data_IF_547682827425
#
_entry.id   IF_547682827425
#
_cell.length_a   1.000
_cell.length_b   1.000
_cell.length_c   1.000
_cell.angle_alpha   90.00
_cell.angle_beta   90.00
_cell.angle_gamma   90.00
#
_symmetry.space_group_name_H-M   'P 1'
#
loop_
_entity.id
_entity.type
_entity.pdbx_description
1 polymer ?
#
# COMPACT_ATOMS: atom_id res chain seq x y z
N UNK A 1 28.23 -27.68 -7.04
CA UNK A 1 28.15 -27.55 -6.13
C UNK A 1 27.58 -25.94 -6.97
N UNK A 2 26.14 -25.47 -6.94
CA UNK A 2 25.43 -24.83 -7.14
C UNK A 2 25.83 -23.21 -6.24
N UNK A 3 26.55 -22.31 -6.07
CA UNK A 3 26.26 -21.17 -5.55
C UNK A 3 25.67 -20.54 -6.75
N UNK A 4 24.35 -19.70 -6.50
CA UNK A 4 24.02 -18.54 -7.21
C UNK A 4 23.64 -17.72 -6.02
N UNK A 5 24.55 -16.80 -6.00
CA UNK A 5 24.46 -15.20 -5.84
C UNK A 5 24.29 -14.53 -6.60
N UNK A 6 22.83 -14.09 -6.54
CA UNK A 6 22.86 -13.13 -7.23
C UNK A 6 21.71 -11.36 -6.66
N UNK A 7 22.86 -10.79 -6.63
CA UNK A 7 22.07 -9.72 -5.60
C UNK A 7 22.40 -8.45 -7.04
N UNK A 8 21.57 -8.45 -7.79
CA UNK A 8 21.40 -7.21 -8.75
C UNK A 8 20.39 -6.07 -8.35
N UNK A 9 20.87 -5.20 -7.99
CA UNK A 9 19.86 -4.11 -7.81
C UNK A 9 20.27 -3.44 -9.19
N UNK A 10 19.04 -3.23 -9.94
CA UNK A 10 19.41 -2.27 -11.61
C UNK A 10 18.38 -1.23 -11.01
N UNK A 11 19.54 0.01 -11.15
CA UNK A 11 19.62 1.71 -11.44
C UNK A 11 19.13 1.73 -12.68
N UNK A 12 18.12 1.26 -13.33
CA UNK A 12 18.10 2.15 -14.61
C UNK A 12 17.28 3.43 -14.91
N UNK A 13 18.27 4.48 -15.18
CA UNK A 13 18.01 5.55 -15.60
C UNK A 13 17.67 5.52 -17.64
N UNK A 14 16.74 6.02 -17.81
CA UNK A 14 16.38 6.06 -18.97
C UNK A 14 15.29 7.71 -19.12
N UNK A 15 16.38 8.47 -19.41
CA UNK A 15 15.37 10.06 -19.93
C UNK A 15 15.63 9.84 -21.40
N UNK A 16 14.35 9.56 -22.25
CA UNK A 16 13.57 10.17 -23.42
C UNK A 16 12.37 10.83 -23.16
N UNK A 17 12.23 12.01 -23.35
CA UNK A 17 11.26 13.62 -23.39
C UNK A 17 9.90 13.34 -24.30
N UNK A 18 8.76 14.01 -23.46
CA UNK A 18 8.19 15.22 -24.38
C UNK A 18 7.78 15.96 -23.93
N UNK A 19 7.53 16.97 -24.14
CA UNK A 19 6.83 18.22 -23.03
C UNK A 19 5.30 18.72 -23.62
N UNK A 20 4.38 18.78 -22.45
CA UNK A 20 3.11 19.06 -22.58
C UNK A 20 3.07 19.73 -21.02
N UNK A 21 2.67 20.88 -20.58
CA UNK A 21 1.96 21.31 -19.23
C UNK A 21 0.68 21.72 -20.06
N UNK A 22 -1.14 21.16 -19.73
CA UNK A 22 -0.90 22.04 -18.15
C UNK A 22 -2.10 21.03 -17.37
N UNK A 23 -2.28 21.51 -15.86
CA UNK A 23 -3.05 20.53 -14.64
C UNK A 23 -2.27 19.52 -14.03
N UNK A 24 -1.66 19.93 -13.02
CA UNK A 24 -1.50 18.79 -12.17
C UNK A 24 -2.37 17.50 -11.65
N UNK A 25 -2.17 16.59 -11.99
CA UNK A 25 -2.48 14.95 -11.90
C UNK A 25 -1.39 14.27 -11.09
N UNK A 26 -0.91 15.21 -9.45
CA UNK A 26 -0.17 14.64 -9.03
C UNK A 26 -0.23 13.63 -8.40
N UNK A 27 -0.19 12.48 -8.91
CA UNK A 27 -0.49 11.22 -8.37
C UNK A 27 1.49 11.19 -7.37
N UNK A 28 1.34 10.33 -6.41
CA UNK A 28 2.42 10.36 -5.82
C UNK A 28 2.25 9.60 -5.16
N UNK A 29 3.29 8.48 -5.33
CA UNK A 29 4.13 7.06 -4.97
C UNK A 29 5.44 7.40 -3.91
N UNK A 30 5.17 6.98 -2.94
CA UNK A 30 5.94 6.75 -1.93
C UNK A 30 6.29 5.11 -1.43
N UNK A 31 7.78 4.76 -1.45
CA UNK A 31 7.81 3.26 -1.12
C UNK A 31 9.15 3.26 -0.37
N UNK A 32 9.35 2.66 1.14
CA UNK A 32 10.38 2.68 1.62
C UNK A 32 10.55 1.47 2.00
N UNK A 33 11.29 0.45 1.68
CA UNK A 33 11.62 -0.52 2.22
C UNK A 33 12.92 -1.04 2.67
N UNK A 34 13.08 -1.18 4.18
CA UNK A 34 14.02 -1.61 5.32
C UNK A 34 14.73 -3.39 5.54
N UNK A 35 14.94 -3.89 4.97
CA UNK A 35 15.12 -5.24 5.24
C UNK A 35 15.61 -6.37 4.24
N UNK A 36 15.36 -8.04 4.39
CA UNK A 36 15.66 -8.89 3.70
C UNK A 36 13.97 -9.09 2.91
N UNK A 37 13.99 -9.93 2.06
CA UNK A 37 12.76 -10.34 1.07
C UNK A 37 11.46 -9.73 1.23
N UNK A 38 11.69 -8.66 0.93
CA UNK A 38 10.32 -7.57 0.69
C UNK A 38 9.62 -7.26 -0.34
N UNK A 39 8.70 -7.40 -0.73
CA UNK A 39 7.51 -7.26 -1.95
C UNK A 39 7.03 -5.88 -1.88
N UNK A 40 6.39 -4.99 -2.95
CA UNK A 40 5.88 -3.63 -3.00
C UNK A 40 5.45 -3.54 -4.17
N UNK A 41 4.01 -3.91 -3.98
CA UNK A 41 3.12 -3.23 -5.19
C UNK A 41 2.36 -1.76 -5.09
N UNK A 42 2.70 -1.12 -5.63
CA UNK A 42 1.49 0.18 -6.02
C UNK A 42 1.66 0.34 -7.39
N UNK A 43 0.40 1.08 -7.44
CA UNK A 43 -0.66 1.21 -8.42
C UNK A 43 -1.11 2.76 -8.40
N UNK A 44 -1.62 3.35 -9.42
CA UNK A 44 -2.02 4.74 -9.08
C UNK A 44 -2.44 5.56 -10.77
N UNK A 45 -4.22 5.04 -10.57
CA UNK A 45 -4.87 5.56 -11.78
C UNK A 45 -5.71 7.13 -11.31
N UNK A 46 -5.82 7.68 -12.49
CA UNK A 46 -6.58 8.71 -11.91
C UNK A 46 -5.57 10.30 -11.41
N UNK A 47 -6.57 10.74 -10.65
CA UNK A 47 -5.38 12.33 -10.25
C UNK A 47 -5.39 12.57 -8.48
N UNK A 48 -4.62 12.98 -8.46
CA UNK A 48 -4.06 14.03 -7.06
C UNK A 48 -3.95 12.30 -5.88
N UNK A 49 -4.15 11.73 -6.20
CA UNK A 49 -3.85 10.36 -5.29
C UNK A 49 -2.44 9.92 -4.56
N UNK A 50 -2.56 9.44 -3.40
CA UNK A 50 -1.10 9.49 -2.55
C UNK A 50 -1.17 8.13 -1.94
N UNK A 51 -0.20 7.26 -2.45
CA UNK A 51 0.32 5.95 -1.70
C UNK A 51 1.48 6.41 -1.13
N UNK A 52 1.76 5.90 0.53
CA UNK A 52 2.72 5.68 0.98
C UNK A 52 2.98 4.45 1.56
N UNK A 53 3.95 3.34 1.29
CA UNK A 53 4.11 1.89 1.86
C UNK A 53 5.60 2.16 2.27
N UNK A 54 5.56 1.38 3.76
CA UNK A 54 6.47 2.06 4.50
C UNK A 54 6.45 0.29 5.24
N UNK A 55 7.39 -0.88 4.57
CA UNK A 55 8.02 -1.92 5.17
C UNK A 55 9.17 -2.19 5.68
N UNK A 56 9.70 -2.81 7.21
CA UNK A 56 10.54 -3.01 8.00
C UNK A 56 10.39 -4.28 8.34
N UNK A 57 11.74 -4.98 8.98
CA UNK A 57 11.83 -6.61 8.87
C UNK A 57 11.86 -7.68 7.81
N UNK A 58 11.56 -8.69 7.92
CA UNK A 58 11.88 -9.25 6.62
C UNK A 58 10.53 -10.38 5.95
N UNK A 59 10.37 -10.61 4.34
CA UNK A 59 9.44 -11.75 4.39
C UNK A 59 8.23 -10.45 4.40
N UNK A 60 7.83 -9.54 4.09
CA UNK A 60 6.95 -8.79 3.81
C UNK A 60 6.21 -8.41 2.48
N UNK A 61 5.08 -8.69 2.41
CA UNK A 61 4.00 -7.63 1.30
C UNK A 61 3.66 -7.20 1.07
N UNK A 62 3.57 -5.73 0.38
CA UNK A 62 2.24 -5.00 0.42
C UNK A 62 1.82 -4.87 -1.37
N UNK A 63 0.47 -4.72 -1.55
CA UNK A 63 0.34 -4.45 -2.61
C UNK A 63 -0.98 -3.47 -2.46
N UNK A 64 -0.76 -2.63 -3.39
CA UNK A 64 -1.94 -1.36 -3.03
C UNK A 64 -2.06 -0.50 -4.20
N UNK A 65 -3.79 -0.45 -4.39
CA UNK A 65 -4.23 0.02 -5.64
C UNK A 65 -5.24 1.10 -5.20
N UNK A 66 -4.74 2.14 -6.11
CA UNK A 66 -5.59 3.75 -6.07
C UNK A 66 -5.98 4.07 -7.19
N UNK A 67 -7.31 3.90 -7.43
CA UNK A 67 -8.31 4.36 -8.55
C UNK A 67 -8.99 5.06 -8.68
N UNK A 68 -9.43 6.63 -9.21
CA UNK A 68 -9.98 7.80 -9.22
C UNK A 68 -9.21 8.96 -8.40
N UNK A 69 -9.74 9.90 -7.90
CA UNK A 69 -9.38 11.03 -7.69
C UNK A 69 -8.83 11.32 -5.91
N UNK A 70 -8.08 12.01 -5.89
CA UNK A 70 -7.72 12.22 -3.96
C UNK A 70 -7.62 11.23 -3.29
N UNK A 71 -7.58 10.35 -3.57
CA UNK A 71 -7.57 8.74 -2.81
C UNK A 71 -5.93 8.90 -1.90
N UNK A 72 -6.36 8.61 -0.50
CA UNK A 72 -5.10 8.63 0.45
C UNK A 72 -5.09 7.00 0.80
N UNK A 73 -3.88 6.27 0.68
CA UNK A 73 -3.05 4.93 1.55
C UNK A 73 -1.65 5.14 1.70
N UNK A 74 -1.98 4.69 2.93
CA UNK A 74 -0.60 4.41 4.10
C UNK A 74 -0.54 3.03 4.70
N UNK A 75 1.01 2.22 4.36
CA UNK A 75 0.87 0.83 4.99
C UNK A 75 1.90 0.93 5.33
N UNK A 76 2.12 0.77 6.36
CA UNK A 76 2.79 0.44 7.44
C UNK A 76 3.26 -1.25 8.04
N UNK A 77 4.05 -2.10 7.42
CA UNK A 77 4.29 -3.43 8.22
C UNK A 77 5.79 -3.37 9.15
N UNK A 78 5.73 -3.97 10.13
CA UNK A 78 7.03 -4.07 10.89
C UNK A 78 6.89 -5.28 11.27
N UNK A 79 7.87 -5.97 10.68
CA UNK A 79 8.03 -7.76 11.85
C UNK A 79 8.57 -8.45 10.10
N UNK A 80 7.79 -9.66 10.27
CA UNK A 80 7.61 -10.91 9.80
C UNK A 80 6.82 -11.26 9.16
N UNK A 81 6.84 -11.60 7.51
CA UNK A 81 5.72 -12.41 6.78
C UNK A 81 4.28 -11.74 6.99
N UNK A 82 4.29 -10.38 7.15
CA UNK A 82 3.15 -9.57 7.24
C UNK A 82 2.67 -9.37 5.29
N UNK A 83 1.94 -9.51 4.90
CA UNK A 83 0.61 -9.83 3.62
C UNK A 83 -0.55 -8.08 4.18
N UNK A 84 -0.02 -7.21 3.53
CA UNK A 84 -1.19 -5.93 3.19
C UNK A 84 -1.61 -5.70 1.49
N UNK A 85 -3.18 -5.93 1.44
CA UNK A 85 -3.77 -5.54 0.34
C UNK A 85 -4.76 -4.28 0.35
N UNK A 86 -4.38 -3.19 -0.12
CA UNK A 86 -4.95 -2.26 0.13
C UNK A 86 -5.85 -1.98 -1.73
N UNK A 87 -6.98 -1.91 -1.53
CA UNK A 87 -7.75 -1.52 -3.26
C UNK A 87 -8.72 0.00 -2.68
N UNK A 88 -8.49 1.23 -3.24
CA UNK A 88 -9.16 2.15 -3.22
C UNK A 88 -9.84 2.60 -4.42
N UNK A 89 -11.36 2.59 -4.49
CA UNK A 89 -11.98 3.02 -6.05
C UNK A 89 -12.83 4.41 -6.00
N UNK A 90 -12.72 5.20 -6.27
CA UNK A 90 -13.69 6.59 -6.32
C UNK A 90 -13.04 7.34 -5.78
N UNK A 91 -13.69 8.32 -4.88
CA UNK A 91 -12.95 9.81 -5.03
C UNK A 91 -12.80 10.45 -3.17
N UNK A 92 -11.75 10.77 -3.02
CA UNK A 92 -11.65 11.39 -1.26
C UNK A 92 -11.60 10.29 -0.19
N UNK A 93 -11.10 8.79 -0.89
CA UNK A 93 -11.37 7.71 0.30
C UNK A 93 -9.49 7.44 1.02
N UNK A 94 -9.96 7.11 2.18
CA UNK A 94 -8.34 7.28 3.48
C UNK A 94 -8.12 5.62 4.10
N UNK A 95 -7.53 5.22 3.44
CA UNK A 95 -7.07 3.99 4.34
C UNK A 95 -5.40 4.05 4.93
N UNK A 96 -5.55 3.38 6.01
CA UNK A 96 -4.43 3.53 6.81
C UNK A 96 -4.53 2.13 7.32
N UNK A 97 -3.21 1.10 7.02
CA UNK A 97 -2.82 -0.23 7.14
C UNK A 97 -2.10 -0.10 8.21
N UNK A 98 -1.37 -0.81 8.89
CA UNK A 98 -0.23 -1.28 10.45
C UNK A 98 -0.48 -2.14 11.07
N UNK A 99 0.38 -2.98 10.48
CA UNK A 99 0.97 -4.33 10.98
C UNK A 99 1.83 -4.46 11.92
N UNK A 100 2.28 -4.88 12.98
CA UNK A 100 2.74 -5.35 13.78
C UNK A 100 2.97 -6.61 14.36
N UNK A 101 4.37 -7.49 14.20
CA UNK A 101 4.42 -8.94 14.36
C UNK A 101 4.73 -9.73 13.07
N UNK A 102 4.17 -10.63 13.32
CA UNK A 102 3.91 -11.92 12.18
C UNK A 102 3.14 -12.88 11.85
N UNK A 103 3.40 -12.83 10.36
CA UNK A 103 1.94 -13.64 9.36
C UNK A 103 0.65 -12.73 9.55
N UNK A 104 0.67 -11.49 10.24
CA UNK A 104 -0.79 -10.58 9.82
C UNK A 104 -0.88 -10.62 8.14
N UNK A 105 -2.08 -10.99 8.26
CA UNK A 105 -2.91 -10.16 6.78
C UNK A 105 -3.92 -9.38 6.92
N UNK A 106 -3.95 -8.35 6.23
CA UNK A 106 -4.94 -7.23 5.87
C UNK A 106 -5.22 -7.12 4.61
N UNK A 107 -6.51 -7.42 4.51
CA UNK A 107 -7.19 -6.70 3.06
C UNK A 107 -8.53 -5.69 3.09
N UNK A 108 -8.35 -4.44 2.24
CA UNK A 108 -9.09 -3.61 2.56
C UNK A 108 -9.47 -3.18 0.65
N UNK A 109 -10.89 -3.56 0.88
CA UNK A 109 -11.75 -2.42 -0.55
C UNK A 109 -12.36 -1.92 -0.07
N UNK A 110 -12.13 -0.70 -0.42
CA UNK A 110 -13.15 0.67 -0.25
C UNK A 110 -13.67 1.61 -1.68
N UNK A 111 -14.75 1.46 -1.78
CA UNK A 111 -15.14 1.56 -3.00
C UNK A 111 -16.46 2.63 -2.89
N UNK A 112 -16.24 4.01 -3.36
CA UNK A 112 -17.26 5.22 -3.61
C UNK A 112 -16.56 6.17 -2.93
N UNK A 113 -16.85 7.13 -2.06
CA UNK A 113 -16.74 8.57 -1.80
C UNK A 113 -16.60 9.19 -0.40
N UNK A 114 -15.57 9.34 0.24
CA UNK A 114 -15.20 10.10 1.31
C UNK A 114 -14.82 8.54 2.51
N UNK A 115 -14.97 7.66 1.92
CA UNK A 115 -14.72 6.19 3.20
C UNK A 115 -12.97 6.21 3.89
N UNK A 116 -13.13 6.17 4.51
CA UNK A 116 -11.91 5.61 5.80
C UNK A 116 -12.10 4.42 6.25
N UNK A 117 -10.75 4.08 6.43
CA UNK A 117 -10.93 2.40 6.91
C UNK A 117 -9.34 2.10 7.52
N UNK A 118 -9.34 2.48 8.96
CA UNK A 118 -7.96 2.12 9.16
C UNK A 118 -7.84 0.61 9.75
N UNK A 119 -7.07 -0.57 9.81
CA UNK A 119 -6.53 -1.69 9.72
C UNK A 119 -5.11 -1.67 10.97
N UNK A 120 -5.47 -2.12 12.12
CA UNK A 120 -3.92 -1.63 12.84
C UNK A 120 -4.01 -3.48 13.67
N UNK A 121 -3.12 -4.04 13.65
CA UNK A 121 -2.98 -5.27 13.76
C UNK A 121 -1.44 -5.82 14.21
N UNK A 122 -1.57 -6.25 15.88
CA UNK A 122 -0.09 -6.13 16.45
C UNK A 122 -0.26 -7.78 17.50
N UNK A 123 -0.18 -8.71 16.28
CA UNK A 123 0.27 -10.16 17.28
C UNK A 123 0.57 -10.78 16.15
N UNK A 124 0.36 -12.82 16.35
CA UNK A 124 0.53 -13.33 15.28
C UNK A 124 -0.45 -14.04 14.62
N UNK A 125 -0.48 -13.70 12.91
CA UNK A 125 -1.53 -14.78 12.67
C UNK A 125 -2.88 -13.89 12.04
N UNK A 126 -3.07 -12.60 12.61
CA UNK A 126 -4.27 -11.96 12.99
C UNK A 126 -4.41 -11.37 10.94
N UNK A 127 -6.18 -11.82 10.72
CA UNK A 127 -6.73 -11.52 9.65
C UNK A 127 -7.78 -10.45 9.54
N UNK A 128 -7.13 -9.40 8.97
CA UNK A 128 -8.47 -8.57 8.95
C UNK A 128 -8.90 -7.91 7.38
N UNK A 129 -10.35 -8.24 7.31
CA UNK A 129 -11.15 -7.72 6.38
C UNK A 129 -11.68 -6.78 6.54
N UNK A 130 -11.61 -5.61 5.28
CA UNK A 130 -12.53 -4.48 5.57
C UNK A 130 -13.18 -4.12 4.01
N UNK A 131 -14.20 -4.49 4.17
CA UNK A 131 -15.08 -3.77 2.96
C UNK A 131 -16.05 -2.88 2.83
N UNK A 132 -15.76 -1.52 2.35
CA UNK A 132 -16.69 -0.73 2.50
C UNK A 132 -16.70 -0.06 1.19
N UNK A 133 -18.48 0.06 0.73
CA UNK A 133 -19.37 0.79 -0.50
C UNK A 133 -20.21 1.78 0.46
N UNK A 134 -20.11 3.02 -0.73
CA UNK A 134 -21.00 3.87 -0.37
C UNK A 134 -20.16 5.32 -0.21
N UNK A 135 -21.00 6.09 0.84
CA UNK A 135 -20.53 7.10 0.91
C UNK A 135 -20.04 7.63 2.85
N UNK A 136 -19.21 7.89 2.39
CA UNK A 136 -18.81 8.81 4.77
C UNK A 136 -18.40 7.47 5.43
N UNK A 137 -18.18 6.44 4.88
CA UNK A 137 -18.30 5.17 6.02
C UNK A 137 -16.62 5.21 6.58
N UNK A 138 -16.93 4.87 7.89
CA UNK A 138 -15.58 4.86 8.84
C UNK A 138 -15.62 3.77 9.57
N UNK A 139 -14.32 2.80 9.22
CA UNK A 139 -14.07 1.35 9.72
C UNK A 139 -12.88 1.47 10.53
N UNK A 140 -12.69 1.24 11.44
CA UNK A 140 -11.59 0.78 12.25
C UNK A 140 -11.21 -0.65 12.52
N UNK A 141 -10.29 -1.51 12.05
CA UNK A 141 -10.07 -2.48 12.94
C UNK A 141 -8.92 -2.89 13.51
N UNK A 142 -8.99 -2.59 15.02
CA UNK A 142 -7.77 -2.99 15.71
C UNK A 142 -7.61 -4.73 16.26
N UNK A 143 -6.96 -4.98 15.99
CA UNK A 143 -6.76 -7.15 16.61
C UNK A 143 -4.92 -7.15 17.38
N UNK A 144 -4.81 -7.92 18.72
CA UNK A 144 -3.92 -7.94 19.61
C UNK A 144 -3.53 -9.38 19.59
#
# INVERSE_FOLDING_TARGET
>A
MHVKTLITSLALAATLGMASSPAQADNRIHLDQRGFDQAIGAFQDGGHNRLSVRQKGGGNTSITMQDGHRNRTVVGQGGRHNEAYGRQRGRCNVLGISQFGRGGLADVDQRGRCNAAGVIQSGRGDTAEVVQRGRGNVVVIVQD
#
